data_IF_822268410079
#
_entry.id   IF_822268410079
#
_cell.length_a   1.000
_cell.length_b   1.000
_cell.length_c   1.000
_cell.angle_alpha   90.00
_cell.angle_beta   90.00
_cell.angle_gamma   90.00
#
_symmetry.space_group_name_H-M   'P 1'
#
loop_
_entity.id
_entity.type
_entity.pdbx_description
1 polymer ?
2 non-polymer ?
3 non-polymer ?
4 non-polymer ?
5 non-polymer ?
6 water ?
#
# COMPACT_ATOMS: atom_id res chain seq x y z
N UNK A 24 -19.82 -4.91 -17.87
CA UNK A 24 -18.59 -5.74 -17.79
C UNK A 24 -18.85 -6.86 -16.79
N UNK A 25 -19.33 -8.00 -17.33
CA UNK A 25 -19.70 -9.19 -16.58
C UNK A 25 -18.61 -9.53 -15.56
N UNK A 26 -17.40 -9.68 -16.10
CA UNK A 26 -16.29 -10.26 -15.37
C UNK A 26 -16.06 -9.52 -14.04
N UNK A 27 -16.06 -8.17 -14.09
CA UNK A 27 -15.78 -7.34 -12.95
C UNK A 27 -16.88 -7.45 -11.87
N UNK A 28 -18.16 -7.33 -12.31
CA UNK A 28 -19.29 -7.40 -11.40
C UNK A 28 -19.37 -8.79 -10.77
N UNK A 29 -18.95 -9.81 -11.53
CA UNK A 29 -19.01 -11.18 -11.04
C UNK A 29 -17.96 -11.34 -9.95
N UNK A 30 -16.77 -10.80 -10.17
CA UNK A 30 -15.69 -10.88 -9.20
C UNK A 30 -16.10 -10.14 -7.91
N UNK A 31 -16.76 -8.97 -8.03
CA UNK A 31 -17.16 -8.18 -6.86
C UNK A 31 -18.25 -8.88 -6.08
N UNK A 32 -19.25 -9.43 -6.78
CA UNK A 32 -20.31 -10.25 -6.18
C UNK A 32 -19.76 -11.44 -5.40
N UNK A 33 -18.74 -12.15 -5.93
CA UNK A 33 -18.23 -13.36 -5.31
C UNK A 33 -17.48 -12.99 -4.02
N UNK A 34 -16.79 -11.85 -4.04
CA UNK A 34 -16.12 -11.29 -2.86
C UNK A 34 -17.16 -10.87 -1.80
N UNK A 35 -18.34 -10.38 -2.20
CA UNK A 35 -19.30 -9.96 -1.19
C UNK A 35 -19.97 -11.19 -0.58
N UNK A 36 -20.15 -12.22 -1.40
CA UNK A 36 -20.65 -13.51 -0.94
C UNK A 36 -19.72 -14.04 0.17
N UNK A 37 -18.40 -13.90 -0.02
CA UNK A 37 -17.41 -14.39 0.94
C UNK A 37 -17.58 -13.67 2.27
N UNK A 38 -17.64 -12.34 2.21
CA UNK A 38 -17.88 -11.46 3.34
C UNK A 38 -19.26 -11.71 3.99
N UNK A 39 -20.26 -12.15 3.21
CA UNK A 39 -21.61 -12.31 3.75
C UNK A 39 -21.74 -13.56 4.62
N UNK A 40 -20.90 -14.57 4.42
CA UNK A 40 -20.85 -15.74 5.30
C UNK A 40 -20.21 -15.44 6.66
N UNK A 41 -19.52 -14.31 6.82
CA UNK A 41 -18.69 -14.07 7.99
C UNK A 41 -19.48 -13.79 9.28
N UNK A 42 -20.68 -13.18 9.25
CA UNK A 42 -21.54 -13.18 10.44
C UNK A 42 -21.79 -14.58 10.99
N UNK A 43 -21.97 -15.54 10.08
CA UNK A 43 -22.21 -16.91 10.48
C UNK A 43 -20.93 -17.54 11.05
N UNK A 44 -19.77 -17.21 10.46
CA UNK A 44 -18.51 -17.66 11.03
C UNK A 44 -18.33 -17.13 12.46
N UNK A 45 -18.78 -15.88 12.71
CA UNK A 45 -18.60 -15.19 13.98
C UNK A 45 -19.54 -15.75 15.05
N UNK A 46 -20.79 -16.09 14.68
CA UNK A 46 -21.74 -16.73 15.57
C UNK A 46 -21.18 -18.05 16.10
N UNK A 47 -20.65 -18.89 15.19
CA UNK A 47 -19.99 -20.11 15.58
C UNK A 47 -18.85 -19.83 16.57
N UNK A 48 -17.93 -18.94 16.20
CA UNK A 48 -16.75 -18.65 17.01
C UNK A 48 -17.15 -18.03 18.36
N UNK A 49 -18.19 -17.20 18.37
CA UNK A 49 -18.69 -16.63 19.60
C UNK A 49 -19.19 -17.74 20.52
N UNK A 50 -20.02 -18.64 19.95
CA UNK A 50 -20.58 -19.76 20.69
C UNK A 50 -19.51 -20.69 21.27
N UNK A 51 -18.34 -20.82 20.62
CA UNK A 51 -17.31 -21.71 21.10
C UNK A 51 -16.16 -20.97 21.75
N UNK A 52 -16.34 -19.67 22.05
CA UNK A 52 -15.34 -18.83 22.69
C UNK A 52 -14.02 -18.87 21.93
N UNK A 53 -14.14 -18.92 20.60
CA UNK A 53 -13.01 -19.00 19.69
C UNK A 53 -12.58 -17.60 19.26
N UNK A 54 -11.26 -17.40 19.13
CA UNK A 54 -10.75 -16.18 18.52
C UNK A 54 -11.24 -16.03 17.07
N UNK A 55 -11.18 -14.79 16.56
CA UNK A 55 -11.45 -14.45 15.17
C UNK A 55 -10.33 -14.97 14.26
N UNK A 56 -9.08 -14.58 14.55
CA UNK A 56 -7.98 -14.96 13.69
C UNK A 56 -7.63 -16.43 13.85
N UNK A 57 -7.71 -17.17 12.75
CA UNK A 57 -7.19 -18.53 12.68
C UNK A 57 -6.09 -18.57 11.62
N UNK A 58 -4.82 -18.47 12.06
CA UNK A 58 -3.67 -18.27 11.19
C UNK A 58 -3.37 -19.52 10.35
N UNK A 59 -3.55 -20.68 10.95
CA UNK A 59 -3.39 -21.96 10.26
C UNK A 59 -4.37 -22.09 9.10
N UNK A 60 -5.67 -21.79 9.34
CA UNK A 60 -6.63 -21.71 8.26
C UNK A 60 -6.18 -20.70 7.20
N UNK A 61 -5.74 -19.51 7.63
CA UNK A 61 -5.28 -18.49 6.70
C UNK A 61 -4.17 -19.01 5.79
N UNK A 62 -3.17 -19.69 6.35
CA UNK A 62 -2.04 -20.22 5.59
C UNK A 62 -2.49 -21.32 4.61
N UNK A 63 -3.45 -22.16 5.02
CA UNK A 63 -3.98 -23.18 4.12
C UNK A 63 -4.66 -22.51 2.93
N UNK A 64 -5.44 -21.44 3.19
CA UNK A 64 -6.17 -20.73 2.14
C UNK A 64 -5.18 -19.98 1.22
N UNK A 65 -4.15 -19.36 1.81
CA UNK A 65 -3.18 -18.63 1.02
C UNK A 65 -2.34 -19.54 0.13
N UNK A 66 -1.94 -20.72 0.63
CA UNK A 66 -1.13 -21.63 -0.16
C UNK A 66 -1.94 -22.30 -1.28
N UNK A 67 -3.19 -22.65 -0.97
CA UNK A 67 -4.10 -23.19 -1.98
C UNK A 67 -4.23 -22.16 -3.11
N UNK A 68 -4.41 -20.89 -2.74
CA UNK A 68 -4.65 -19.84 -3.72
C UNK A 68 -3.40 -19.61 -4.58
N UNK A 69 -2.20 -19.49 -3.96
CA UNK A 69 -1.01 -19.18 -4.76
C UNK A 69 -0.74 -20.33 -5.72
N UNK A 70 -1.04 -21.58 -5.33
CA UNK A 70 -0.75 -22.72 -6.18
C UNK A 70 -1.73 -22.79 -7.37
N UNK A 71 -2.88 -22.08 -7.27
CA UNK A 71 -3.87 -22.00 -8.34
C UNK A 71 -3.88 -20.62 -9.03
N UNK A 72 -2.86 -19.78 -8.78
CA UNK A 72 -2.80 -18.48 -9.43
C UNK A 72 -1.39 -18.19 -9.95
N UNK A 73 -0.69 -19.22 -10.44
CA UNK A 73 0.73 -19.14 -10.75
C UNK A 73 0.99 -18.10 -11.84
N UNK A 74 0.04 -17.85 -12.73
CA UNK A 74 0.23 -16.89 -13.82
C UNK A 74 0.12 -15.45 -13.30
N UNK A 75 -0.40 -15.26 -12.08
CA UNK A 75 -0.52 -13.98 -11.42
C UNK A 75 0.66 -13.80 -10.48
N UNK A 76 1.02 -12.53 -10.21
CA UNK A 76 2.08 -12.23 -9.27
C UNK A 76 1.63 -12.80 -7.92
N UNK A 77 2.46 -13.63 -7.26
CA UNK A 77 2.11 -14.23 -5.97
C UNK A 77 2.02 -13.29 -4.76
N UNK A 78 2.81 -12.21 -4.81
CA UNK A 78 2.82 -11.22 -3.75
C UNK A 78 1.52 -10.41 -3.78
N UNK A 79 1.09 -10.04 -4.98
CA UNK A 79 -0.14 -9.28 -5.19
C UNK A 79 -1.36 -10.13 -4.87
N UNK A 80 -1.29 -11.42 -5.22
CA UNK A 80 -2.41 -12.33 -5.02
C UNK A 80 -2.62 -12.56 -3.53
N UNK A 81 -1.50 -12.73 -2.80
CA UNK A 81 -1.54 -12.95 -1.36
C UNK A 81 -2.00 -11.71 -0.62
N UNK A 82 -1.62 -10.53 -1.13
CA UNK A 82 -2.07 -9.27 -0.55
C UNK A 82 -3.58 -9.13 -0.76
N UNK A 83 -4.05 -9.42 -1.98
CA UNK A 83 -5.46 -9.33 -2.31
C UNK A 83 -6.25 -10.33 -1.47
N UNK A 84 -5.78 -11.60 -1.40
CA UNK A 84 -6.45 -12.58 -0.57
C UNK A 84 -6.32 -12.21 0.94
N UNK A 85 -5.16 -11.74 1.39
CA UNK A 85 -4.96 -11.31 2.77
C UNK A 85 -5.89 -10.18 3.22
N UNK A 86 -6.18 -9.24 2.30
CA UNK A 86 -7.07 -8.11 2.57
C UNK A 86 -8.53 -8.55 2.65
N UNK A 87 -8.94 -9.51 1.81
CA UNK A 87 -10.24 -10.17 1.97
C UNK A 87 -10.35 -10.86 3.34
N UNK A 88 -9.25 -11.39 3.85
CA UNK A 88 -9.27 -12.06 5.15
C UNK A 88 -9.37 -11.02 6.27
N UNK A 89 -8.65 -9.91 6.12
CA UNK A 89 -8.72 -8.74 6.98
C UNK A 89 -10.13 -8.13 6.95
N UNK A 90 -10.71 -7.96 5.76
CA UNK A 90 -12.12 -7.57 5.66
C UNK A 90 -13.02 -8.58 6.37
N UNK A 91 -12.74 -9.88 6.22
CA UNK A 91 -13.56 -10.91 6.85
C UNK A 91 -13.52 -10.82 8.39
N UNK A 92 -12.32 -10.67 8.98
CA UNK A 92 -12.15 -10.48 10.42
C UNK A 92 -12.77 -9.19 10.98
N UNK A 93 -12.63 -8.06 10.29
CA UNK A 93 -13.28 -6.82 10.74
C UNK A 93 -14.80 -7.03 10.84
N UNK A 94 -15.40 -7.57 9.79
CA UNK A 94 -16.80 -7.95 9.80
C UNK A 94 -17.10 -8.86 10.99
N UNK A 95 -16.25 -9.86 11.26
CA UNK A 95 -16.52 -10.82 12.32
C UNK A 95 -16.50 -10.09 13.68
N UNK A 96 -15.60 -9.09 13.82
CA UNK A 96 -15.48 -8.26 15.01
C UNK A 96 -16.65 -7.28 15.11
N UNK A 97 -17.21 -6.86 13.97
CA UNK A 97 -18.44 -6.07 14.03
C UNK A 97 -19.48 -6.94 14.74
N UNK A 98 -19.58 -8.21 14.32
CA UNK A 98 -20.58 -9.08 14.87
C UNK A 98 -20.30 -9.39 16.35
N UNK A 99 -19.04 -9.70 16.71
CA UNK A 99 -18.70 -9.96 18.10
C UNK A 99 -19.26 -8.87 19.02
N UNK A 100 -19.10 -7.59 18.63
CA UNK A 100 -19.61 -6.46 19.38
C UNK A 100 -21.12 -6.56 19.55
N UNK A 101 -21.84 -6.89 18.46
CA UNK A 101 -23.29 -7.09 18.49
C UNK A 101 -23.67 -8.13 19.55
N UNK A 102 -22.88 -9.20 19.63
CA UNK A 102 -23.20 -10.39 20.41
C UNK A 102 -22.88 -10.20 21.90
N UNK A 103 -22.30 -9.07 22.30
CA UNK A 103 -22.29 -8.72 23.71
C UNK A 103 -23.72 -8.35 24.12
N UNK A 104 -24.20 -8.99 25.21
CA UNK A 104 -25.60 -9.15 25.56
C UNK A 104 -26.24 -10.17 24.63
N UNK A 105 -26.79 -9.70 23.49
CA UNK A 105 -27.61 -10.48 22.57
C UNK A 105 -27.37 -11.98 22.74
N UNK A 106 -26.13 -12.40 22.46
CA UNK A 106 -25.72 -13.79 22.43
C UNK A 106 -26.23 -14.46 21.15
N UNK A 107 -25.51 -15.53 20.75
CA UNK A 107 -25.92 -16.42 19.67
C UNK A 107 -27.07 -17.31 20.17
N UNK A 108 -28.20 -17.26 19.45
CA UNK A 108 -29.16 -18.34 19.53
C UNK A 108 -28.38 -19.60 19.16
N UNK A 109 -28.15 -20.44 20.18
CA UNK A 109 -27.27 -21.59 20.09
C UNK A 109 -27.82 -22.63 19.10
N UNK A 110 -29.15 -22.62 18.88
CA UNK A 110 -29.81 -23.53 17.95
C UNK A 110 -29.60 -23.12 16.49
N UNK A 111 -29.09 -21.90 16.26
CA UNK A 111 -28.89 -21.34 14.92
C UNK A 111 -27.47 -21.53 14.38
N UNK A 112 -26.50 -21.87 15.24
CA UNK A 112 -25.09 -21.88 14.89
C UNK A 112 -24.81 -22.89 13.76
N UNK A 113 -24.13 -22.41 12.70
CA UNK A 113 -23.84 -23.19 11.50
C UNK A 113 -22.39 -23.70 11.51
N UNK A 114 -22.17 -24.96 11.14
CA UNK A 114 -20.86 -25.57 11.32
C UNK A 114 -19.77 -24.89 10.49
N UNK A 115 -18.74 -24.42 11.19
CA UNK A 115 -17.58 -23.84 10.53
C UNK A 115 -16.95 -24.82 9.53
N UNK A 116 -16.66 -26.07 9.93
CA UNK A 116 -15.85 -26.96 9.09
C UNK A 116 -16.70 -27.71 8.05
N UNK A 117 -17.98 -27.95 8.33
CA UNK A 117 -18.83 -28.76 7.47
C UNK A 117 -19.64 -27.90 6.52
N UNK A 118 -19.94 -26.68 6.97
CA UNK A 118 -20.91 -25.83 6.33
C UNK A 118 -20.19 -24.61 5.74
N UNK A 119 -19.53 -23.82 6.61
CA UNK A 119 -19.11 -22.47 6.28
C UNK A 119 -17.79 -22.45 5.51
N UNK A 120 -16.77 -23.21 5.93
CA UNK A 120 -15.46 -23.18 5.28
C UNK A 120 -15.49 -23.86 3.90
N UNK A 121 -16.22 -24.99 3.70
CA UNK A 121 -16.34 -25.57 2.36
C UNK A 121 -16.87 -24.54 1.37
N UNK A 122 -17.84 -23.74 1.85
CA UNK A 122 -18.44 -22.70 1.04
C UNK A 122 -17.42 -21.61 0.73
N UNK A 123 -16.62 -21.16 1.73
CA UNK A 123 -15.56 -20.18 1.51
C UNK A 123 -14.49 -20.73 0.54
N UNK A 124 -14.15 -22.00 0.66
CA UNK A 124 -13.18 -22.64 -0.19
C UNK A 124 -13.68 -22.65 -1.65
N UNK A 125 -14.99 -22.89 -1.83
CA UNK A 125 -15.63 -22.88 -3.14
C UNK A 125 -15.63 -21.48 -3.76
N UNK A 126 -16.04 -20.48 -3.00
CA UNK A 126 -15.95 -19.09 -3.42
C UNK A 126 -14.49 -18.73 -3.78
N UNK A 127 -13.54 -18.98 -2.86
CA UNK A 127 -12.11 -18.94 -3.16
C UNK A 127 -11.77 -19.30 -4.61
N UNK A 128 -12.21 -20.49 -5.00
CA UNK A 128 -11.89 -21.05 -6.30
C UNK A 128 -12.63 -20.33 -7.44
N UNK A 129 -13.83 -19.80 -7.16
CA UNK A 129 -14.59 -19.10 -8.17
C UNK A 129 -13.95 -17.73 -8.44
N UNK A 130 -13.49 -17.10 -7.35
CA UNK A 130 -12.77 -15.84 -7.38
C UNK A 130 -11.53 -16.03 -8.26
N UNK A 131 -10.83 -17.16 -8.09
CA UNK A 131 -9.65 -17.50 -8.86
C UNK A 131 -9.99 -17.61 -10.36
N UNK A 132 -10.97 -18.43 -10.73
CA UNK A 132 -11.41 -18.49 -12.13
C UNK A 132 -11.63 -17.09 -12.70
N UNK A 133 -12.32 -16.24 -11.94
CA UNK A 133 -12.70 -14.90 -12.41
C UNK A 133 -11.47 -13.96 -12.51
N UNK A 134 -10.50 -14.11 -11.60
CA UNK A 134 -9.23 -13.40 -11.72
C UNK A 134 -8.52 -13.82 -13.00
N UNK A 135 -8.46 -15.13 -13.25
CA UNK A 135 -7.85 -15.65 -14.46
C UNK A 135 -8.58 -15.08 -15.69
N UNK A 136 -9.92 -14.99 -15.64
CA UNK A 136 -10.66 -14.49 -16.80
C UNK A 136 -10.41 -13.00 -17.02
N UNK A 137 -10.44 -12.22 -15.93
CA UNK A 137 -10.23 -10.78 -16.00
C UNK A 137 -8.82 -10.45 -16.46
N UNK A 138 -7.83 -11.22 -15.98
CA UNK A 138 -6.45 -11.02 -16.36
C UNK A 138 -6.28 -11.22 -17.86
N UNK A 139 -6.85 -12.31 -18.38
CA UNK A 139 -6.67 -12.70 -19.76
C UNK A 139 -7.34 -11.74 -20.75
N UNK A 140 -8.53 -11.24 -20.41
CA UNK A 140 -9.27 -10.33 -21.27
C UNK A 140 -8.71 -8.92 -21.13
N UNK A 141 -8.00 -8.65 -20.03
CA UNK A 141 -7.56 -7.31 -19.69
C UNK A 141 -8.73 -6.44 -19.21
N UNK A 142 -9.57 -7.02 -18.34
CA UNK A 142 -10.73 -6.33 -17.77
C UNK A 142 -10.30 -4.99 -17.17
N UNK A 143 -10.81 -3.85 -17.74
CA UNK A 143 -10.55 -2.54 -17.17
C UNK A 143 -11.44 -2.38 -15.94
N UNK A 144 -10.79 -2.24 -14.77
CA UNK A 144 -11.50 -2.05 -13.51
C UNK A 144 -12.07 -0.64 -13.43
N UNK A 145 -13.28 -0.54 -12.86
CA UNK A 145 -13.87 0.75 -12.58
C UNK A 145 -13.99 0.88 -11.06
N UNK A 146 -13.28 1.90 -10.56
CA UNK A 146 -13.22 2.20 -9.15
C UNK A 146 -14.59 2.65 -8.65
N UNK A 147 -15.37 3.27 -9.54
CA UNK A 147 -16.71 3.72 -9.16
C UNK A 147 -17.65 2.52 -8.99
N UNK A 148 -17.49 1.44 -9.79
CA UNK A 148 -18.33 0.25 -9.66
C UNK A 148 -17.98 -0.54 -8.38
N UNK A 149 -16.69 -0.62 -8.08
CA UNK A 149 -16.21 -1.24 -6.86
C UNK A 149 -16.86 -0.59 -5.64
N UNK A 150 -16.75 0.75 -5.56
CA UNK A 150 -17.24 1.55 -4.46
C UNK A 150 -18.74 1.36 -4.28
N UNK A 151 -19.48 1.46 -5.38
CA UNK A 151 -20.93 1.29 -5.32
C UNK A 151 -21.26 -0.10 -4.78
N UNK A 152 -20.44 -1.09 -5.17
CA UNK A 152 -20.68 -2.48 -4.80
C UNK A 152 -20.41 -2.71 -3.31
N UNK A 153 -19.41 -2.02 -2.75
CA UNK A 153 -18.94 -2.38 -1.42
C UNK A 153 -19.31 -1.32 -0.37
N UNK A 154 -20.01 -0.26 -0.80
CA UNK A 154 -20.28 0.87 0.07
C UNK A 154 -20.98 0.40 1.34
N UNK A 155 -21.89 -0.58 1.25
CA UNK A 155 -22.73 -0.96 2.40
C UNK A 155 -21.98 -1.68 3.53
N UNK A 156 -20.79 -2.24 3.27
CA UNK A 156 -20.06 -2.96 4.30
C UNK A 156 -19.51 -1.99 5.35
N UNK A 157 -19.68 -2.35 6.62
CA UNK A 157 -19.12 -1.62 7.75
C UNK A 157 -17.63 -1.98 7.84
N UNK A 158 -16.83 -1.40 6.92
CA UNK A 158 -15.41 -1.64 6.76
C UNK A 158 -14.73 -0.28 6.59
N UNK A 159 -13.56 -0.10 7.21
CA UNK A 159 -12.98 1.23 7.25
C UNK A 159 -12.43 1.47 5.86
N UNK A 160 -12.29 2.74 5.42
CA UNK A 160 -11.80 3.05 4.08
C UNK A 160 -10.46 2.45 3.68
N UNK A 161 -9.55 2.18 4.64
CA UNK A 161 -8.24 1.64 4.26
C UNK A 161 -8.41 0.22 3.70
N UNK A 162 -9.23 -0.60 4.38
CA UNK A 162 -9.49 -1.97 3.99
C UNK A 162 -10.13 -1.97 2.62
N UNK A 163 -11.18 -1.15 2.45
CA UNK A 163 -11.90 -1.11 1.18
C UNK A 163 -10.99 -0.66 0.03
N UNK A 164 -10.02 0.24 0.31
CA UNK A 164 -9.12 0.77 -0.69
C UNK A 164 -8.12 -0.32 -1.07
N UNK A 165 -7.56 -1.00 -0.06
CA UNK A 165 -6.67 -2.14 -0.28
C UNK A 165 -7.31 -3.24 -1.12
N UNK A 166 -8.60 -3.50 -0.88
CA UNK A 166 -9.30 -4.50 -1.67
C UNK A 166 -9.20 -4.13 -3.13
N UNK A 167 -9.58 -2.90 -3.46
CA UNK A 167 -9.52 -2.49 -4.85
C UNK A 167 -8.08 -2.37 -5.32
N UNK A 168 -7.18 -1.78 -4.51
CA UNK A 168 -5.82 -1.52 -4.96
C UNK A 168 -5.04 -2.80 -5.30
N UNK A 169 -5.07 -3.81 -4.42
CA UNK A 169 -4.34 -5.04 -4.65
C UNK A 169 -4.93 -5.83 -5.82
N UNK A 170 -6.26 -5.88 -5.87
CA UNK A 170 -6.95 -6.42 -7.03
C UNK A 170 -6.42 -5.81 -8.33
N UNK A 171 -6.34 -4.49 -8.40
CA UNK A 171 -5.89 -3.80 -9.59
C UNK A 171 -4.45 -4.21 -9.96
N UNK A 172 -3.53 -4.22 -8.99
CA UNK A 172 -2.17 -4.71 -9.17
C UNK A 172 -2.10 -6.19 -9.61
N UNK A 173 -2.91 -7.07 -9.02
CA UNK A 173 -3.00 -8.47 -9.46
C UNK A 173 -3.30 -8.52 -10.96
N UNK A 174 -4.08 -7.54 -11.46
CA UNK A 174 -4.66 -7.59 -12.80
C UNK A 174 -3.87 -6.78 -13.84
N UNK A 175 -2.74 -6.18 -13.46
CA UNK A 175 -1.89 -5.52 -14.45
C UNK A 175 -0.65 -6.39 -14.73
N UNK A 176 -0.37 -6.75 -16.01
CA UNK A 176 0.97 -7.19 -16.42
C UNK A 176 1.92 -5.98 -16.57
N UNK A 180 7.58 -6.13 -21.78
CA UNK A 180 8.47 -5.49 -22.79
C UNK A 180 9.86 -5.32 -22.17
N UNK A 181 10.54 -6.43 -21.78
CA UNK A 181 11.57 -6.38 -20.73
C UNK A 181 12.95 -5.83 -21.13
N UNK A 182 13.84 -5.77 -20.13
CA UNK A 182 15.18 -5.26 -20.29
C UNK A 182 16.17 -6.31 -19.81
N UNK A 183 17.41 -6.27 -20.35
CA UNK A 183 18.48 -7.17 -19.92
C UNK A 183 19.32 -6.54 -18.80
N UNK A 184 18.64 -6.00 -17.78
CA UNK A 184 19.28 -5.24 -16.73
C UNK A 184 20.23 -6.15 -15.95
N UNK A 185 19.77 -7.35 -15.58
CA UNK A 185 20.58 -8.27 -14.80
C UNK A 185 21.84 -8.70 -15.58
N UNK A 186 21.69 -8.96 -16.88
CA UNK A 186 22.80 -9.39 -17.72
C UNK A 186 23.92 -8.36 -17.64
N UNK A 187 23.51 -7.10 -17.77
CA UNK A 187 24.44 -5.98 -17.79
C UNK A 187 25.12 -5.87 -16.43
N UNK A 188 24.32 -5.94 -15.35
CA UNK A 188 24.83 -5.84 -14.00
C UNK A 188 25.84 -6.95 -13.70
N UNK A 189 25.67 -8.12 -14.32
CA UNK A 189 26.52 -9.24 -13.97
C UNK A 189 27.89 -9.05 -14.63
N UNK A 190 27.92 -8.32 -15.76
CA UNK A 190 29.18 -7.86 -16.34
C UNK A 190 29.82 -6.74 -15.52
N UNK A 191 29.15 -5.57 -15.39
CA UNK A 191 29.78 -4.33 -14.96
C UNK A 191 29.69 -4.11 -13.44
N UNK A 192 28.81 -4.88 -12.78
CA UNK A 192 28.59 -4.83 -11.33
C UNK A 192 28.28 -3.42 -10.84
N UNK A 193 27.67 -2.59 -11.70
CA UNK A 193 27.46 -1.18 -11.44
C UNK A 193 25.96 -0.90 -11.24
N UNK A 194 25.50 -0.87 -9.98
CA UNK A 194 24.09 -0.73 -9.68
C UNK A 194 23.72 0.75 -9.64
N UNK A 195 23.09 1.23 -10.71
CA UNK A 195 22.63 2.62 -10.77
C UNK A 195 21.31 2.72 -10.01
N UNK A 196 21.32 3.41 -8.85
CA UNK A 196 20.22 3.47 -7.91
C UNK A 196 19.64 4.90 -7.92
N UNK A 197 18.39 5.00 -8.40
CA UNK A 197 17.69 6.27 -8.45
C UNK A 197 17.15 6.66 -7.08
N UNK A 198 17.43 7.90 -6.64
CA UNK A 198 17.00 8.44 -5.34
C UNK A 198 16.48 9.87 -5.56
N UNK A 199 15.60 10.32 -4.65
CA UNK A 199 14.97 11.64 -4.75
C UNK A 199 15.64 12.59 -3.76
N UNK A 200 15.92 12.08 -2.54
CA UNK A 200 16.53 12.81 -1.44
C UNK A 200 15.61 13.93 -0.96
N UNK A 201 14.30 13.74 -1.06
CA UNK A 201 13.35 14.76 -0.61
C UNK A 201 12.26 14.16 0.27
N UNK A 202 12.39 12.88 0.65
CA UNK A 202 11.30 12.23 1.37
C UNK A 202 11.63 12.22 2.88
N UNK A 203 12.51 11.35 3.34
CA UNK A 203 12.75 11.25 4.77
C UNK A 203 11.48 10.69 5.43
N UNK A 204 11.51 9.48 6.05
CA UNK A 204 12.77 8.84 6.46
C UNK A 204 13.49 7.98 5.43
N UNK A 205 13.02 8.01 4.17
CA UNK A 205 13.46 7.05 3.16
C UNK A 205 14.76 7.52 2.49
N UNK A 206 14.75 8.69 1.83
CA UNK A 206 15.95 9.28 1.27
C UNK A 206 15.97 10.80 1.42
N UNK A 207 17.16 11.32 1.81
CA UNK A 207 17.34 12.70 2.25
C UNK A 207 18.81 12.96 2.52
N UNK A 208 19.12 14.22 2.83
CA UNK A 208 20.45 14.65 3.24
C UNK A 208 20.44 15.07 4.70
N UNK A 209 21.46 14.67 5.47
CA UNK A 209 21.70 15.27 6.78
C UNK A 209 22.15 16.72 6.61
N UNK A 210 22.22 17.49 7.71
CA UNK A 210 22.70 18.86 7.63
C UNK A 210 24.23 18.85 7.60
N UNK A 211 24.81 17.66 7.36
CA UNK A 211 26.19 17.52 6.93
C UNK A 211 26.28 17.39 5.41
N UNK A 212 25.16 17.11 4.73
CA UNK A 212 25.12 17.07 3.27
C UNK A 212 25.00 15.66 2.66
N UNK A 213 25.21 14.58 3.44
CA UNK A 213 25.31 13.22 2.90
C UNK A 213 23.94 12.51 2.77
N UNK A 214 23.84 11.65 1.76
CA UNK A 214 22.66 10.82 1.54
C UNK A 214 22.42 9.96 2.79
N UNK A 215 21.16 9.94 3.25
CA UNK A 215 20.74 9.15 4.39
C UNK A 215 19.32 8.65 4.19
N UNK A 216 19.02 7.50 4.81
CA UNK A 216 17.65 7.00 4.82
C UNK A 216 17.58 5.49 4.92
N UNK A 217 16.36 5.01 5.21
CA UNK A 217 15.99 3.61 5.18
C UNK A 217 16.46 3.02 3.85
N UNK A 218 16.26 3.78 2.77
CA UNK A 218 16.48 3.33 1.40
C UNK A 218 17.96 3.39 1.00
N UNK A 219 18.74 4.29 1.61
CA UNK A 219 20.16 4.35 1.35
C UNK A 219 20.78 3.06 1.90
N UNK A 220 20.37 2.67 3.12
CA UNK A 220 20.86 1.50 3.80
C UNK A 220 20.36 0.23 3.12
N UNK A 221 19.04 0.15 2.84
CA UNK A 221 18.48 -0.91 2.04
C UNK A 221 19.28 -1.09 0.73
N UNK A 222 19.55 0.00 0.02
CA UNK A 222 20.22 -0.09 -1.28
C UNK A 222 21.65 -0.58 -1.15
N UNK A 223 22.34 -0.14 -0.08
CA UNK A 223 23.70 -0.55 0.20
C UNK A 223 23.76 -2.06 0.50
N UNK A 224 22.87 -2.56 1.39
CA UNK A 224 22.82 -3.97 1.79
C UNK A 224 22.52 -4.90 0.62
N UNK A 225 21.73 -4.39 -0.33
CA UNK A 225 21.40 -5.07 -1.57
C UNK A 225 22.65 -5.13 -2.48
N UNK A 226 23.41 -4.03 -2.57
CA UNK A 226 24.65 -3.98 -3.32
C UNK A 226 25.66 -4.96 -2.73
N UNK A 227 25.84 -4.90 -1.41
CA UNK A 227 26.88 -5.70 -0.79
C UNK A 227 26.60 -7.16 -1.13
N UNK A 228 25.34 -7.59 -0.91
CA UNK A 228 24.92 -8.98 -1.02
C UNK A 228 25.03 -9.48 -2.45
N UNK A 229 24.74 -8.62 -3.44
CA UNK A 229 24.83 -8.99 -4.85
C UNK A 229 26.24 -8.86 -5.43
N UNK A 230 27.19 -8.28 -4.66
CA UNK A 230 28.50 -7.91 -5.17
C UNK A 230 28.51 -6.72 -6.15
N UNK A 231 27.74 -5.66 -5.84
CA UNK A 231 27.58 -4.53 -6.73
C UNK A 231 28.11 -3.27 -6.09
N UNK A 232 28.60 -2.35 -6.92
CA UNK A 232 28.88 -1.00 -6.47
C UNK A 232 27.73 -0.07 -6.91
N UNK A 233 27.49 0.99 -6.13
CA UNK A 233 26.38 1.92 -6.40
C UNK A 233 26.87 3.24 -7.02
N UNK A 234 26.28 3.57 -8.18
CA UNK A 234 26.17 4.93 -8.66
C UNK A 234 24.78 5.46 -8.25
N UNK A 235 24.77 6.56 -7.50
CA UNK A 235 23.55 7.24 -7.09
C UNK A 235 23.13 8.20 -8.18
N UNK A 236 21.99 7.90 -8.81
CA UNK A 236 21.37 8.79 -9.79
C UNK A 236 20.28 9.59 -9.09
N UNK A 237 20.31 10.90 -9.27
CA UNK A 237 19.29 11.79 -8.75
C UNK A 237 18.08 11.74 -9.69
N UNK A 238 16.89 11.47 -9.13
CA UNK A 238 15.64 11.58 -9.85
C UNK A 238 14.67 12.42 -9.01
N UNK A 239 13.39 12.44 -9.42
CA UNK A 239 12.34 13.13 -8.68
C UNK A 239 10.98 12.57 -9.08
N UNK A 240 9.96 12.95 -8.31
CA UNK A 240 8.63 12.41 -8.47
C UNK A 240 8.08 12.78 -9.85
N UNK A 241 8.21 14.05 -10.33
CA UNK A 241 7.72 14.44 -11.66
C UNK A 241 8.44 13.78 -12.85
N UNK A 242 9.75 13.50 -12.70
CA UNK A 242 10.52 12.87 -13.76
C UNK A 242 10.77 11.39 -13.49
N UNK A 243 10.21 10.81 -12.42
CA UNK A 243 10.56 9.47 -11.99
C UNK A 243 10.42 8.42 -13.11
N UNK A 244 9.25 8.32 -13.73
CA UNK A 244 8.95 7.26 -14.68
C UNK A 244 9.63 7.54 -16.02
N UNK A 245 9.67 8.81 -16.44
CA UNK A 245 10.49 9.24 -17.58
C UNK A 245 11.95 8.81 -17.39
N UNK A 246 12.52 9.09 -16.22
CA UNK A 246 13.89 8.68 -15.93
C UNK A 246 14.03 7.16 -15.99
N UNK A 247 12.97 6.44 -15.62
CA UNK A 247 12.98 4.98 -15.62
C UNK A 247 12.94 4.45 -17.05
N UNK A 248 12.07 5.00 -17.90
CA UNK A 248 11.95 4.54 -19.29
C UNK A 248 13.23 4.81 -20.09
N UNK A 249 13.96 5.88 -19.73
CA UNK A 249 15.19 6.23 -20.42
C UNK A 249 16.37 5.40 -19.91
N UNK A 250 16.17 4.59 -18.86
CA UNK A 250 17.19 3.66 -18.41
C UNK A 250 18.35 4.42 -17.76
N UNK A 251 18.00 5.46 -16.99
CA UNK A 251 18.97 6.27 -16.27
C UNK A 251 19.38 5.57 -14.97
N UNK A 252 18.48 4.74 -14.42
CA UNK A 252 18.82 3.90 -13.29
C UNK A 252 18.36 2.46 -13.56
N UNK A 253 18.80 1.54 -12.68
CA UNK A 253 18.49 0.13 -12.79
C UNK A 253 17.36 -0.20 -11.83
N UNK A 254 17.43 0.39 -10.62
CA UNK A 254 16.41 0.33 -9.59
C UNK A 254 16.28 1.76 -9.02
N UNK A 255 15.22 2.04 -8.24
CA UNK A 255 15.11 3.28 -7.49
C UNK A 255 14.43 3.05 -6.14
N UNK A 256 14.95 3.71 -5.10
CA UNK A 256 14.36 3.70 -3.77
C UNK A 256 14.24 5.14 -3.28
N UNK A 257 13.04 5.48 -2.80
CA UNK A 257 12.75 6.75 -2.13
C UNK A 257 11.32 6.70 -1.58
N UNK A 258 11.00 5.66 -0.78
CA UNK A 258 9.62 5.42 -0.36
C UNK A 258 8.64 5.49 -1.53
N UNK A 259 8.98 4.78 -2.63
CA UNK A 259 8.17 4.78 -3.83
C UNK A 259 6.99 3.83 -3.62
N UNK A 260 5.77 4.41 -3.63
CA UNK A 260 4.50 3.68 -3.62
C UNK A 260 4.41 2.74 -4.81
N UNK A 261 3.96 1.52 -4.52
CA UNK A 261 3.66 0.50 -5.51
C UNK A 261 2.25 0.76 -6.02
N UNK A 262 2.15 1.22 -7.27
CA UNK A 262 0.87 1.53 -7.88
C UNK A 262 0.76 0.78 -9.21
N UNK A 263 -0.47 0.73 -9.70
CA UNK A 263 -0.81 0.03 -10.93
C UNK A 263 -0.22 0.76 -12.14
N UNK A 264 -0.43 2.07 -12.20
CA UNK A 264 0.08 2.94 -13.25
C UNK A 264 1.61 2.79 -13.40
N UNK A 265 2.34 2.79 -12.27
CA UNK A 265 3.79 2.61 -12.32
C UNK A 265 4.13 1.22 -12.85
N UNK A 266 3.36 0.20 -12.44
CA UNK A 266 3.66 -1.20 -12.75
C UNK A 266 3.30 -1.56 -14.19
N UNK A 267 2.62 -0.68 -14.93
CA UNK A 267 2.39 -0.94 -16.33
C UNK A 267 3.69 -0.73 -17.12
N UNK A 268 4.57 0.16 -16.64
CA UNK A 268 5.81 0.49 -17.33
C UNK A 268 7.02 -0.13 -16.64
N UNK A 269 6.95 -0.29 -15.31
CA UNK A 269 8.11 -0.70 -14.54
C UNK A 269 7.70 -1.87 -13.67
N UNK A 270 8.67 -2.44 -12.93
CA UNK A 270 8.45 -3.52 -11.97
C UNK A 270 8.69 -3.04 -10.54
N UNK A 271 8.32 -3.89 -9.57
CA UNK A 271 8.43 -3.59 -8.16
C UNK A 271 8.93 -4.83 -7.43
N UNK A 272 9.76 -4.60 -6.42
CA UNK A 272 10.10 -5.59 -5.39
C UNK A 272 8.86 -5.96 -4.57
N UNK A 273 8.97 -7.03 -3.76
CA UNK A 273 8.15 -7.21 -2.59
C UNK A 273 8.02 -5.89 -1.84
N UNK A 274 6.90 -5.65 -1.15
CA UNK A 274 6.76 -4.44 -0.32
C UNK A 274 7.61 -4.47 0.95
N UNK A 275 8.15 -3.31 1.33
CA UNK A 275 8.95 -3.23 2.55
C UNK A 275 8.29 -2.34 3.60
N UNK A 276 7.08 -1.78 3.32
CA UNK A 276 6.30 -1.01 4.28
C UNK A 276 4.81 -0.96 3.87
N UNK A 277 3.92 -1.03 4.85
CA UNK A 277 2.49 -0.99 4.59
C UNK A 277 1.90 0.19 5.37
N UNK A 278 1.09 1.01 4.68
CA UNK A 278 0.48 2.18 5.29
C UNK A 278 -0.67 2.69 4.45
N UNK A 279 -0.65 4.00 4.20
CA UNK A 279 -1.79 4.68 3.61
C UNK A 279 -1.72 6.18 3.85
N UNK A 280 -2.51 6.96 3.11
CA UNK A 280 -2.49 8.41 3.22
C UNK A 280 -3.36 8.86 4.38
N UNK A 281 -2.84 9.80 5.14
CA UNK A 281 -3.56 10.45 6.24
C UNK A 281 -3.45 11.97 6.03
N UNK A 282 -3.95 12.76 7.01
CA UNK A 282 -3.81 14.21 6.93
C UNK A 282 -2.90 14.72 8.04
N UNK A 283 -2.12 15.77 7.72
CA UNK A 283 -1.37 16.50 8.72
C UNK A 283 -1.65 17.98 8.58
N UNK A 284 -1.80 18.64 9.73
CA UNK A 284 -2.03 20.06 9.84
C UNK A 284 -1.55 20.53 11.20
N UNK A 285 -2.00 21.71 11.63
CA UNK A 285 -1.61 22.29 12.89
C UNK A 285 -2.50 21.76 14.02
N UNK A 286 -1.87 21.45 15.15
CA UNK A 286 -2.54 21.03 16.39
C UNK A 286 -3.59 22.07 16.78
N UNK A 287 -3.32 23.32 16.41
CA UNK A 287 -4.17 24.43 16.81
C UNK A 287 -5.47 24.46 16.01
N UNK A 288 -5.56 23.59 14.98
CA UNK A 288 -6.65 23.56 14.00
C UNK A 288 -7.40 22.23 14.02
N UNK A 289 -6.97 21.30 14.86
CA UNK A 289 -7.30 19.91 14.68
C UNK A 289 -8.82 19.63 14.81
N UNK A 290 -9.53 20.35 15.70
CA UNK A 290 -10.97 20.18 15.86
C UNK A 290 -11.71 20.58 14.56
N UNK A 291 -11.12 21.50 13.79
CA UNK A 291 -11.79 22.01 12.61
C UNK A 291 -11.37 21.22 11.37
N UNK A 292 -10.61 20.13 11.58
CA UNK A 292 -9.90 19.46 10.49
C UNK A 292 -9.71 17.96 10.75
N UNK A 293 -10.45 17.35 11.70
CA UNK A 293 -10.19 15.97 12.07
C UNK A 293 -11.10 15.01 11.29
N UNK A 294 -11.64 15.45 10.15
CA UNK A 294 -12.52 14.60 9.35
C UNK A 294 -12.23 14.92 7.90
N UNK A 295 -12.48 13.96 7.01
CA UNK A 295 -12.40 14.21 5.59
C UNK A 295 -13.42 15.27 5.18
N UNK A 296 -14.68 15.15 5.63
CA UNK A 296 -15.68 16.20 5.45
C UNK A 296 -15.19 17.58 5.91
N UNK A 297 -14.67 17.69 7.14
CA UNK A 297 -14.15 18.94 7.67
C UNK A 297 -12.96 19.46 6.86
N UNK A 298 -12.14 18.58 6.26
CA UNK A 298 -10.98 19.04 5.49
C UNK A 298 -11.36 19.48 4.07
N UNK A 299 -12.22 18.71 3.39
CA UNK A 299 -12.62 19.02 2.03
C UNK A 299 -13.71 20.09 2.04
N UNK A 300 -13.37 21.29 2.50
CA UNK A 300 -14.23 22.44 2.31
C UNK A 300 -13.51 23.48 1.46
N UNK A 301 -14.32 24.38 0.89
CA UNK A 301 -13.86 25.50 0.10
C UNK A 301 -12.76 26.30 0.82
N UNK A 302 -12.95 26.53 2.13
CA UNK A 302 -12.10 27.43 2.92
C UNK A 302 -10.75 26.80 3.33
N UNK A 303 -10.58 25.48 3.14
CA UNK A 303 -9.34 24.83 3.50
C UNK A 303 -8.36 24.92 2.33
N UNK A 304 -7.11 25.25 2.65
CA UNK A 304 -6.05 25.31 1.65
C UNK A 304 -5.22 24.04 1.80
N UNK A 305 -5.24 23.24 0.73
CA UNK A 305 -4.48 22.01 0.62
C UNK A 305 -3.17 22.30 -0.09
N UNK A 306 -2.06 21.87 0.50
CA UNK A 306 -0.74 21.93 -0.11
C UNK A 306 -0.37 20.49 -0.49
N UNK A 307 0.40 20.34 -1.58
CA UNK A 307 0.80 19.02 -2.05
C UNK A 307 2.06 19.15 -2.89
N UNK A 308 2.91 18.11 -2.83
CA UNK A 308 4.07 17.99 -3.70
C UNK A 308 3.67 17.41 -5.07
N UNK A 309 4.28 17.85 -6.20
CA UNK A 309 3.89 17.35 -7.53
C UNK A 309 4.45 15.99 -7.96
N UNK A 310 3.61 15.21 -8.66
CA UNK A 310 4.10 14.19 -9.58
C UNK A 310 4.00 12.75 -9.08
N UNK A 311 3.49 12.52 -7.85
CA UNK A 311 3.38 11.19 -7.27
C UNK A 311 2.03 10.93 -6.61
N UNK A 312 1.99 9.90 -5.75
CA UNK A 312 0.72 9.41 -5.22
C UNK A 312 0.00 10.46 -4.34
N UNK A 313 0.74 11.41 -3.75
CA UNK A 313 0.12 12.48 -3.01
C UNK A 313 -0.77 13.28 -3.96
N UNK A 314 -0.24 13.59 -5.14
CA UNK A 314 -0.95 14.42 -6.06
C UNK A 314 -2.19 13.71 -6.60
N UNK A 315 -2.05 12.42 -6.98
CA UNK A 315 -3.15 11.70 -7.60
C UNK A 315 -4.24 11.37 -6.57
N UNK A 316 -3.86 11.27 -5.28
CA UNK A 316 -4.83 11.11 -4.22
C UNK A 316 -5.70 12.37 -4.18
N UNK A 317 -5.10 13.53 -3.94
CA UNK A 317 -5.90 14.71 -3.58
C UNK A 317 -6.72 15.17 -4.80
N UNK A 318 -6.24 14.90 -6.02
CA UNK A 318 -7.00 15.18 -7.24
C UNK A 318 -8.24 14.30 -7.36
N UNK A 319 -8.16 13.03 -6.92
CA UNK A 319 -9.32 12.13 -6.93
C UNK A 319 -10.20 12.26 -5.67
N UNK A 320 -9.62 12.62 -4.52
CA UNK A 320 -10.32 12.47 -3.24
C UNK A 320 -11.12 13.71 -2.83
N UNK A 321 -10.87 14.87 -3.46
CA UNK A 321 -11.27 16.17 -2.94
C UNK A 321 -12.09 16.89 -4.00
N UNK A 322 -13.20 17.54 -3.60
CA UNK A 322 -14.06 18.22 -4.54
C UNK A 322 -14.11 19.73 -4.27
N UNK A 323 -13.94 20.15 -3.01
CA UNK A 323 -14.19 21.51 -2.60
C UNK A 323 -12.91 22.29 -2.31
N UNK A 324 -11.89 21.62 -1.75
CA UNK A 324 -10.69 22.31 -1.30
C UNK A 324 -9.80 22.71 -2.48
N UNK A 325 -9.31 23.97 -2.47
CA UNK A 325 -8.34 24.48 -3.43
C UNK A 325 -6.96 23.93 -3.10
N UNK A 326 -6.18 23.57 -4.12
CA UNK A 326 -4.95 22.81 -3.95
C UNK A 326 -3.80 23.69 -4.42
N UNK A 327 -2.78 23.84 -3.56
CA UNK A 327 -1.54 24.52 -3.90
C UNK A 327 -0.46 23.45 -4.14
N UNK A 328 0.23 23.57 -5.27
CA UNK A 328 1.38 22.75 -5.60
C UNK A 328 2.61 23.42 -4.99
N UNK A 329 3.35 22.66 -4.20
CA UNK A 329 4.59 23.17 -3.63
C UNK A 329 5.72 22.30 -4.14
N UNK A 330 6.62 22.83 -5.00
CA UNK A 330 7.60 22.02 -5.73
C UNK A 330 8.57 21.21 -4.86
N UNK A 331 8.96 21.76 -3.70
CA UNK A 331 10.01 21.20 -2.87
C UNK A 331 9.45 20.56 -1.59
N UNK A 332 9.60 19.23 -1.46
CA UNK A 332 9.00 18.43 -0.40
C UNK A 332 9.77 18.56 0.92
N UNK A 333 11.06 18.91 0.87
CA UNK A 333 11.82 19.15 2.09
C UNK A 333 11.30 20.35 2.87
N UNK A 334 10.61 21.31 2.23
CA UNK A 334 10.21 22.56 2.88
C UNK A 334 8.68 22.69 3.00
N UNK A 335 7.90 21.75 2.47
CA UNK A 335 6.46 21.93 2.38
C UNK A 335 5.76 21.95 3.77
N UNK A 336 6.25 21.18 4.75
CA UNK A 336 5.69 21.16 6.09
C UNK A 336 5.80 22.52 6.78
N UNK A 337 6.87 23.29 6.48
CA UNK A 337 7.00 24.67 6.93
C UNK A 337 5.77 25.55 6.54
N UNK A 338 5.04 25.21 5.47
CA UNK A 338 3.88 26.00 5.06
C UNK A 338 2.68 25.70 5.95
N UNK A 339 2.63 24.48 6.50
CA UNK A 339 1.57 24.12 7.42
C UNK A 339 1.83 24.82 8.75
N UNK A 340 3.10 24.70 9.22
CA UNK A 340 3.61 25.33 10.42
C UNK A 340 3.24 26.81 10.42
N UNK A 341 3.49 27.49 9.29
CA UNK A 341 3.51 28.95 9.22
C UNK A 341 2.10 29.51 8.98
N UNK A 342 1.16 28.68 8.53
CA UNK A 342 -0.23 29.06 8.45
C UNK A 342 -0.72 29.30 7.02
N UNK A 343 0.17 29.10 6.02
CA UNK A 343 -0.18 29.46 4.65
C UNK A 343 -1.05 28.38 3.98
N UNK A 344 -0.88 27.12 4.39
CA UNK A 344 -1.78 26.02 4.03
C UNK A 344 -2.31 25.43 5.35
N UNK A 345 -3.35 24.60 5.22
CA UNK A 345 -4.13 24.14 6.37
C UNK A 345 -3.94 22.65 6.61
N UNK A 346 -3.64 21.90 5.55
CA UNK A 346 -3.59 20.44 5.63
C UNK A 346 -2.86 19.91 4.40
N UNK A 347 -2.07 18.86 4.61
CA UNK A 347 -1.49 18.14 3.50
C UNK A 347 -1.81 16.66 3.71
N UNK A 348 -2.19 16.00 2.61
CA UNK A 348 -2.35 14.57 2.56
C UNK A 348 -1.04 13.97 2.10
N UNK A 349 -0.58 12.98 2.87
CA UNK A 349 0.66 12.31 2.56
C UNK A 349 0.71 10.96 3.28
N UNK A 350 1.82 10.25 3.08
CA UNK A 350 1.95 8.92 3.62
C UNK A 350 1.89 9.04 5.14
N UNK A 351 1.18 8.09 5.78
CA UNK A 351 1.05 8.09 7.23
C UNK A 351 2.43 8.05 7.93
N UNK A 352 3.38 7.24 7.45
CA UNK A 352 4.72 7.24 8.05
C UNK A 352 5.37 8.62 7.91
N UNK A 353 5.13 9.37 6.82
CA UNK A 353 5.66 10.73 6.73
C UNK A 353 4.95 11.67 7.71
N UNK A 354 3.63 11.63 7.70
CA UNK A 354 2.82 12.46 8.59
C UNK A 354 3.23 12.25 10.05
N UNK A 355 3.57 11.01 10.45
CA UNK A 355 3.86 10.67 11.83
C UNK A 355 5.28 11.14 12.18
N UNK A 356 6.16 11.18 11.19
CA UNK A 356 7.51 11.67 11.40
C UNK A 356 7.51 13.19 11.53
N UNK A 357 6.76 13.90 10.64
CA UNK A 357 6.69 15.35 10.65
C UNK A 357 5.88 15.86 11.86
N UNK A 358 4.89 15.09 12.33
CA UNK A 358 4.15 15.46 13.52
C UNK A 358 5.09 15.45 14.75
N UNK A 359 6.17 14.67 14.69
CA UNK A 359 7.14 14.55 15.78
C UNK A 359 8.26 15.59 15.63
N UNK A 360 8.75 15.78 14.39
CA UNK A 360 9.74 16.79 14.06
C UNK A 360 9.23 18.19 14.43
N UNK A 361 7.96 18.46 14.12
CA UNK A 361 7.35 19.78 14.34
C UNK A 361 6.27 19.66 15.40
N UNK A 362 6.50 20.12 16.65
CA UNK A 362 5.53 19.94 17.73
C UNK A 362 4.19 20.62 17.41
N UNK A 363 4.27 21.67 16.59
CA UNK A 363 3.11 22.45 16.18
C UNK A 363 2.15 21.66 15.30
N UNK A 364 2.65 20.59 14.65
CA UNK A 364 1.80 19.78 13.78
C UNK A 364 1.37 18.44 14.46
N UNK A 365 0.29 17.88 13.90
CA UNK A 365 -0.50 16.81 14.47
C UNK A 365 -1.15 16.07 13.28
N UNK A 366 -1.10 14.72 13.23
CA UNK A 366 -1.80 13.95 12.20
C UNK A 366 -3.29 14.19 12.43
N UNK A 367 -4.07 14.53 11.42
CA UNK A 367 -5.39 15.09 11.70
C UNK A 367 -6.48 14.03 11.71
N UNK A 368 -6.22 12.86 11.12
CA UNK A 368 -7.26 11.86 10.94
C UNK A 368 -7.00 10.66 11.87
N UNK A 369 -8.10 10.03 12.28
CA UNK A 369 -8.08 8.88 13.19
C UNK A 369 -7.23 7.77 12.60
N UNK A 370 -7.37 7.58 11.28
CA UNK A 370 -6.81 6.43 10.62
C UNK A 370 -6.53 6.76 9.15
N UNK A 371 -5.59 6.05 8.47
CA UNK A 371 -5.37 6.29 7.05
C UNK A 371 -6.62 5.98 6.23
N UNK A 372 -6.71 6.66 5.08
CA UNK A 372 -7.85 6.61 4.19
C UNK A 372 -7.59 5.56 3.11
N UNK A 373 -6.30 5.26 2.87
CA UNK A 373 -5.94 4.41 1.76
C UNK A 373 -5.03 3.29 2.22
N UNK A 374 -4.83 2.36 1.26
CA UNK A 374 -3.84 1.29 1.36
C UNK A 374 -2.77 1.51 0.29
N UNK A 375 -1.54 1.52 0.78
CA UNK A 375 -0.39 1.72 -0.08
C UNK A 375 0.81 1.02 0.57
N UNK A 376 1.64 0.44 -0.29
CA UNK A 376 2.86 -0.20 0.12
C UNK A 376 4.01 0.44 -0.64
N UNK A 377 5.17 0.44 0.02
CA UNK A 377 6.42 0.89 -0.54
C UNK A 377 7.18 -0.34 -1.06
N UNK A 378 7.70 -0.23 -2.29
CA UNK A 378 8.52 -1.27 -2.87
C UNK A 378 9.63 -0.65 -3.70
N UNK A 379 10.60 -1.49 -4.08
CA UNK A 379 11.70 -0.99 -4.89
C UNK A 379 11.20 -0.93 -6.33
N UNK A 380 11.39 0.22 -6.99
CA UNK A 380 11.11 0.27 -8.41
C UNK A 380 12.24 -0.42 -9.16
N UNK A 381 11.86 -1.24 -10.14
CA UNK A 381 12.82 -2.00 -10.92
C UNK A 381 12.59 -1.72 -12.40
N UNK A 382 13.70 -1.69 -13.18
CA UNK A 382 13.60 -1.89 -14.62
C UNK A 382 12.90 -3.25 -14.82
N UNK A 383 12.15 -3.46 -15.92
CA UNK A 383 11.32 -4.66 -16.07
C UNK A 383 12.11 -5.88 -16.56
N UNK A 384 12.89 -6.46 -15.64
CA UNK A 384 13.64 -7.69 -15.84
C UNK A 384 13.21 -8.68 -14.77
N UNK A 385 12.45 -9.74 -15.16
CA UNK A 385 11.89 -10.68 -14.18
C UNK A 385 12.94 -11.43 -13.37
N UNK A 386 14.15 -11.62 -13.91
CA UNK A 386 15.21 -12.29 -13.18
C UNK A 386 15.77 -11.38 -12.07
N UNK A 387 15.95 -10.09 -12.39
CA UNK A 387 16.26 -9.07 -11.42
C UNK A 387 15.22 -9.09 -10.29
N UNK A 388 13.93 -9.18 -10.65
CA UNK A 388 12.88 -9.16 -9.64
C UNK A 388 13.00 -10.39 -8.74
N UNK A 389 13.15 -11.59 -9.34
CA UNK A 389 13.21 -12.82 -8.56
C UNK A 389 14.34 -12.71 -7.55
N UNK A 390 15.51 -12.26 -8.00
CA UNK A 390 16.69 -12.27 -7.15
C UNK A 390 16.51 -11.21 -6.07
N UNK A 391 16.06 -9.99 -6.44
CA UNK A 391 15.86 -8.91 -5.48
C UNK A 391 14.78 -9.30 -4.46
N UNK A 392 13.67 -9.92 -4.90
CA UNK A 392 12.61 -10.37 -4.00
C UNK A 392 13.11 -11.41 -3.01
N UNK A 393 13.89 -12.39 -3.49
CA UNK A 393 14.50 -13.39 -2.63
C UNK A 393 15.31 -12.71 -1.51
N UNK A 394 16.18 -11.77 -1.86
CA UNK A 394 17.00 -11.05 -0.89
C UNK A 394 16.13 -10.22 0.08
N UNK A 395 15.25 -9.36 -0.46
CA UNK A 395 14.48 -8.44 0.38
C UNK A 395 13.72 -9.21 1.45
N UNK A 396 12.99 -10.27 1.06
CA UNK A 396 12.22 -11.06 2.01
C UNK A 396 13.12 -11.75 3.04
N UNK A 397 14.28 -12.27 2.61
CA UNK A 397 15.30 -12.76 3.54
C UNK A 397 15.62 -11.68 4.55
N UNK A 398 15.97 -10.49 4.04
CA UNK A 398 16.35 -9.34 4.85
C UNK A 398 15.28 -8.98 5.89
N UNK A 399 14.01 -8.85 5.45
CA UNK A 399 12.92 -8.47 6.34
C UNK A 399 12.73 -9.52 7.44
N UNK A 400 13.07 -10.80 7.14
CA UNK A 400 13.08 -11.86 8.14
C UNK A 400 14.24 -11.71 9.12
N UNK A 401 15.45 -11.55 8.58
CA UNK A 401 16.70 -11.87 9.26
C UNK A 401 17.36 -10.65 9.93
N UNK A 402 16.94 -9.43 9.56
CA UNK A 402 17.52 -8.21 10.10
C UNK A 402 16.42 -7.38 10.76
N UNK A 403 16.78 -6.61 11.79
CA UNK A 403 15.79 -5.82 12.50
C UNK A 403 15.48 -4.60 11.65
N UNK A 404 14.35 -4.70 10.94
CA UNK A 404 13.84 -3.65 10.08
C UNK A 404 13.28 -2.52 10.94
N UNK A 405 12.62 -2.92 12.03
CA UNK A 405 12.14 -2.00 13.06
C UNK A 405 13.20 -0.95 13.42
N UNK A 406 14.43 -1.40 13.72
CA UNK A 406 15.49 -0.53 14.23
C UNK A 406 16.03 0.43 13.17
N UNK A 407 15.97 0.03 11.88
CA UNK A 407 16.41 0.86 10.77
C UNK A 407 15.42 2.01 10.53
N UNK A 408 14.12 1.67 10.45
CA UNK A 408 13.05 2.65 10.45
C UNK A 408 13.22 3.62 11.62
N UNK A 409 13.39 3.03 12.81
CA UNK A 409 13.48 3.75 14.08
C UNK A 409 14.69 4.68 14.06
N UNK A 410 15.84 4.15 13.65
CA UNK A 410 17.05 4.92 13.43
C UNK A 410 16.76 6.18 12.62
N UNK A 411 15.73 6.17 11.75
CA UNK A 411 15.43 7.32 10.93
C UNK A 411 14.16 8.07 11.36
N UNK A 412 13.75 7.90 12.62
CA UNK A 412 12.77 8.76 13.26
C UNK A 412 11.34 8.26 13.12
N UNK A 413 11.21 6.94 12.85
CA UNK A 413 9.92 6.27 12.74
C UNK A 413 9.66 5.46 14.01
N UNK A 414 8.76 5.99 14.88
CA UNK A 414 8.19 5.28 16.01
C UNK A 414 7.70 3.91 15.51
N UNK A 415 8.31 2.79 15.96
CA UNK A 415 7.81 1.46 15.60
C UNK A 415 6.40 1.10 16.10
N UNK A 416 5.37 1.65 15.45
CA UNK A 416 3.97 1.29 15.68
C UNK A 416 3.25 1.18 14.33
X LIG B 1 -10.88 -16.28 7.29
X LIG B 1 -9.89 -17.39 7.63
X LIG B 1 -9.38 -17.55 8.84
X LIG B 1 -9.78 -16.71 10.02
X LIG B 1 -8.62 -16.14 10.63
X LIG B 1 -10.79 -15.61 9.65
X LIG B 1 -10.60 -15.08 8.22
X LIG B 1 -12.14 -16.06 9.90
X LIG B 1 -12.71 -16.98 8.95
X LIG B 1 -12.37 -16.60 7.51
X LIG B 1 -10.77 -16.08 5.77
X LIG B 1 -10.54 -17.08 5.08
X LIG B 1 -10.98 -14.97 5.27
X LIG B 1 -12.36 -18.45 9.28
X LIG B 1 -12.27 -19.29 8.38
X LIG B 1 -12.22 -18.78 10.47
X LIG C 1 -3.38 -4.40 6.27
X LIG C 1 -4.63 -3.75 6.10
X LIG C 1 -2.46 -3.62 7.15
X LIG C 1 -3.18 -2.56 7.78
X LIG C 1 -2.58 -2.10 8.98
X LIG C 1 -1.41 -1.22 8.64
X LIG C 1 -1.68 -0.43 7.50
X LIG D 1 2.20 4.29 10.13
X LIG D 1 3.33 5.13 10.22
X LIG D 1 2.42 3.10 9.22
X LIG D 1 1.18 2.49 8.89
X LIG D 1 0.58 1.80 9.99
X LIG D 1 -0.86 2.16 10.09
X LIG D 1 -1.59 1.84 8.90
X LIG E 1 -2.92 -20.24 -12.37
X LIG E 1 -2.40 -19.03 -12.88
X LIG E 1 -1.82 -21.15 -11.85
X LIG E 1 -1.58 -20.94 -10.47
X LIG E 1 -2.05 -22.62 -12.02
X LIG E 1 -0.85 -23.34 -11.72
X LIG F 1 1.11 26.63 14.08
X LIG F 1 1.95 25.71 13.39
X LIG F 1 0.00 25.97 14.88
X LIG F 1 -0.50 26.93 15.79
X LIG F 1 0.44 24.71 15.61
X LIG F 1 -0.61 24.07 16.34
X LIG G 1 2.56 5.14 5.03
X LIG H 1 4.95 8.33 -4.06
#
# INVERSE_FOLDING_TARGET
MRKPRHITALLFCLLTSLTSVADNHSEQTLYQLMSERLALMPEVAKYKWHHNLPIEDLAREAMVLERTVSRTTVLDPIHTKTFFGLQMTAAKAIQANVFQSLTNTDVVASDVRSLNDDLRPKLTLLGDQIIEQLLISYQNGTPLNRAHFDAHFAHFELNPQIKDGLFKSLELVLTPPNLDPRDTLARLEKDKTLRVGVTLDYEPFSYQDNEGNRAGIDIELATALAKEFGYRIVWVKTSWPTLMADAEDNLFDIALSGISITAQRQHRMMFSAPYHTGGKTAIGRCSSVDELNTLALIDRAETRIIVNPGGTNERFVRSALTNASIRIHPDNRTIFNELVSGTADAMFTDSIEAQLQATKHPSLCVLLDQPLTFQQKGILLQPDPELKKRIDTWLLDYLSSHDVSALFSKHGVDPDLEHHHHHH
TSA C1 C2 C3 C4 O5 C5 C6 O7 C8 C9 C10 O1 O2 C11 O3 O4
PEG C1 O1 C2 O2 C3 C4 O4
PEG C1 O1 C2 O2 C3 C4 O4
GOL C1 O1 C2 O2 C3 O3
GOL C1 O1 C2 O2 C3 O3
CL CL
CL CL
#
